data_IF_290346425387
#
_entry.id   IF_290346425387
#
_cell.length_a   1.000
_cell.length_b   1.000
_cell.length_c   1.000
_cell.angle_alpha   90.00
_cell.angle_beta   90.00
_cell.angle_gamma   90.00
#
_symmetry.space_group_name_H-M   'P 1'
#
loop_
_entity.id
_entity.type
_entity.pdbx_description
1 polymer ?
#
# COMPACT_ATOMS: atom_id res chain seq x y z
N UNK A 1 11.21 -12.94 -20.76
CA UNK A 1 12.64 -12.88 -20.78
C UNK A 1 13.29 -12.05 -20.02
N UNK A 2 14.02 -12.80 -19.53
CA UNK A 2 15.76 -11.90 -18.72
C UNK A 2 15.53 -10.14 -19.33
N UNK A 3 15.29 -10.28 -20.32
CA UNK A 3 15.52 -8.52 -21.28
C UNK A 3 14.06 -7.89 -21.01
N UNK A 4 13.46 -8.71 -20.76
CA UNK A 4 11.97 -7.59 -20.70
C UNK A 4 12.41 -6.67 -19.88
N UNK A 5 11.52 -5.21 -19.74
CA UNK A 5 11.25 -4.48 -18.93
C UNK A 5 10.74 -4.86 -17.89
N UNK A 6 11.30 -4.87 -16.70
CA UNK A 6 10.52 -5.48 -15.12
C UNK A 6 9.45 -4.09 -14.65
N UNK A 7 8.87 -3.60 -15.62
CA UNK A 7 7.86 -1.76 -15.63
C UNK A 7 7.13 -1.81 -16.50
N UNK A 8 6.22 -0.99 -16.25
CA UNK A 8 5.12 -0.23 -17.85
C UNK A 8 4.98 0.92 -17.68
N UNK A 9 5.21 1.90 -18.12
CA UNK A 9 4.47 2.83 -18.71
C UNK A 9 2.73 2.53 -19.23
N UNK A 10 2.22 3.97 -19.19
CA UNK A 10 0.92 3.34 -19.64
C UNK A 10 0.53 5.09 -19.58
N UNK A 11 -0.01 5.41 -20.79
CA UNK A 11 -1.01 6.67 -20.83
C UNK A 11 -2.80 6.39 -19.95
N UNK A 12 -2.36 6.99 -18.49
CA UNK A 12 -3.32 7.20 -18.25
C UNK A 12 -4.45 8.45 -17.80
N UNK A 13 -4.96 8.39 -18.99
CA UNK A 13 -5.91 9.80 -19.14
C UNK A 13 -5.21 11.04 -19.30
N UNK A 14 -4.24 10.87 -20.10
CA UNK A 14 -3.42 11.79 -20.21
C UNK A 14 -2.04 11.86 -20.12
N UNK A 15 -2.02 11.07 -18.61
CA UNK A 15 -0.82 11.01 -17.63
C UNK A 15 0.22 10.30 -18.49
N UNK A 16 1.74 9.94 -18.83
CA UNK A 16 2.05 8.59 -19.12
C UNK A 16 2.63 8.28 -17.21
N UNK A 17 1.72 7.46 -16.89
CA UNK A 17 2.25 7.02 -15.57
C UNK A 17 2.97 5.86 -15.82
N UNK A 18 3.87 5.34 -15.09
CA UNK A 18 4.74 4.27 -14.65
C UNK A 18 4.69 3.67 -13.62
N UNK A 19 4.45 2.13 -13.57
CA UNK A 19 4.31 1.36 -12.48
C UNK A 19 5.42 0.24 -12.12
N UNK A 20 5.46 -0.05 -11.00
CA UNK A 20 6.95 -0.73 -11.01
C UNK A 20 6.26 -1.44 -9.48
N UNK A 21 6.37 -3.10 -9.25
CA UNK A 21 6.55 -3.84 -8.42
C UNK A 21 7.64 -4.72 -7.63
N UNK A 22 7.73 -4.39 -6.81
CA UNK A 22 8.42 -5.05 -5.77
C UNK A 22 7.77 -6.38 -4.62
N UNK A 23 8.28 -7.33 -4.09
CA UNK A 23 7.91 -8.36 -3.41
C UNK A 23 9.42 -8.96 -2.17
N UNK A 24 9.37 -8.38 -1.30
CA UNK A 24 10.38 -9.40 -0.47
C UNK A 24 10.03 -11.01 0.18
N UNK A 25 8.59 -11.22 0.20
CA UNK A 25 8.24 -12.48 0.10
C UNK A 25 7.62 -12.93 -0.98
N UNK A 26 7.86 -14.27 -1.39
CA UNK A 26 7.71 -15.20 -2.55
C UNK A 26 6.85 -16.32 -1.85
N UNK A 27 5.71 -17.00 -2.24
CA UNK A 27 5.40 -18.13 -1.88
C UNK A 27 5.41 -19.06 -2.05
N UNK A 28 5.95 -19.07 -3.56
CA UNK A 28 6.91 -19.96 -4.47
C UNK A 28 7.93 -20.07 -4.75
N UNK A 29 8.65 -21.54 -4.96
CA UNK A 29 10.07 -21.63 -5.54
C UNK A 29 10.44 -20.79 -6.63
N UNK A 30 11.13 -19.63 -6.37
CA UNK A 30 11.95 -19.22 -7.43
C UNK A 30 12.99 -20.42 -7.89
N UNK A 31 13.42 -20.28 -9.27
CA UNK A 31 14.80 -20.92 -9.79
C UNK A 31 15.26 -20.03 -10.94
N UNK A 32 16.57 -20.30 -11.29
CA UNK A 32 16.99 -19.82 -13.06
C UNK A 32 16.19 -19.53 -13.70
N UNK A 33 15.08 -20.89 -14.28
CA UNK A 33 14.20 -20.89 -15.03
C UNK A 33 13.01 -19.61 -14.69
N UNK A 34 12.52 -19.32 -13.44
CA UNK A 34 11.52 -18.98 -13.54
C UNK A 34 11.64 -16.90 -12.22
N UNK A 35 13.07 -16.66 -12.25
CA UNK A 35 13.15 -15.99 -11.00
C UNK A 35 13.01 -14.64 -11.73
N UNK A 36 13.31 -14.66 -12.91
CA UNK A 36 12.99 -13.17 -13.81
C UNK A 36 11.25 -12.42 -14.23
N UNK A 37 10.27 -13.86 -13.50
CA UNK A 37 8.82 -13.15 -13.56
C UNK A 37 8.32 -12.15 -11.94
N UNK A 38 9.76 -12.17 -11.12
CA UNK A 38 9.04 -11.19 -10.15
C UNK A 38 9.84 -10.71 -9.94
N UNK A 39 10.19 -9.43 -9.62
CA UNK A 39 11.32 -7.96 -9.08
C UNK A 39 10.94 -8.77 -7.87
N UNK A 40 12.27 -9.44 -6.78
CA UNK A 40 12.45 -9.56 -5.55
C UNK A 40 12.99 -8.62 -4.52
N UNK A 41 12.93 -8.71 -3.30
CA UNK A 41 13.53 -7.35 -2.67
C UNK A 41 13.76 -8.27 -1.39
N UNK A 42 14.97 -8.88 -1.25
CA UNK A 42 15.57 -10.21 -0.49
C UNK A 42 16.52 -9.12 0.83
N UNK A 43 15.91 -9.38 1.89
CA UNK A 43 16.17 -8.71 2.78
C UNK A 43 16.62 -6.87 3.07
N UNK A 44 15.64 -6.30 1.91
CA UNK A 44 16.50 -5.16 2.08
C UNK A 44 17.88 -4.96 1.06
N UNK A 45 18.44 -6.02 0.70
CA UNK A 45 19.31 -5.84 -0.23
C UNK A 45 19.67 -4.65 -1.12
N UNK A 46 21.35 -4.03 -1.13
CA UNK A 46 21.31 -2.79 -1.62
C UNK A 46 21.43 -2.75 -2.66
N UNK A 47 21.97 -4.28 -3.03
CA UNK A 47 22.09 -4.19 -4.95
C UNK A 47 20.40 -4.35 -5.76
N UNK A 48 19.46 -4.98 -5.16
CA UNK A 48 18.35 -4.91 -5.54
C UNK A 48 17.64 -3.49 -4.97
N UNK A 49 17.87 -3.20 -4.27
CA UNK A 49 17.32 -0.93 -4.07
C UNK A 49 17.58 -0.67 -5.02
N UNK A 50 19.26 -0.61 -5.61
CA UNK A 50 20.15 0.21 -6.22
C UNK A 50 19.04 -0.18 -7.47
N UNK A 51 18.90 -1.26 -8.07
CA UNK A 51 18.28 -1.37 -9.16
C UNK A 51 16.73 -1.21 -9.36
N UNK A 52 15.95 -0.90 -8.72
CA UNK A 52 14.88 -1.01 -8.37
C UNK A 52 14.75 0.93 -8.27
N UNK A 53 15.91 1.44 -8.16
CA UNK A 53 16.15 3.20 -7.91
C UNK A 53 16.39 3.11 -9.18
N UNK A 54 16.84 2.36 -9.46
CA UNK A 54 18.13 2.80 -11.01
C UNK A 54 16.32 3.18 -12.43
N UNK A 55 15.57 1.87 -12.12
CA UNK A 55 14.61 1.63 -12.97
C UNK A 55 13.15 2.73 -12.98
N UNK A 56 13.43 3.24 -12.13
CA UNK A 56 12.19 4.69 -11.24
C UNK A 56 13.18 5.46 -12.00
N UNK A 57 14.34 5.43 -12.27
CA UNK A 57 14.77 6.46 -12.91
C UNK A 57 15.10 6.67 -14.38
N UNK A 58 15.17 5.74 -14.83
CA UNK A 58 14.78 5.29 -16.37
C UNK A 58 13.49 5.28 -16.87
N UNK A 59 12.18 4.79 -15.86
CA UNK A 59 10.71 5.32 -16.49
C UNK A 59 10.54 6.70 -16.33
N UNK A 60 11.41 7.24 -15.96
CA UNK A 60 11.82 9.11 -16.00
C UNK A 60 11.89 9.65 -17.02
N UNK A 61 12.90 9.15 -17.36
CA UNK A 61 13.81 9.27 -18.65
C UNK A 61 13.35 8.59 -19.72
N UNK A 62 12.50 7.91 -19.76
CA UNK A 62 11.33 6.70 -20.85
C UNK A 62 10.33 8.03 -21.07
N UNK A 63 9.84 9.07 -20.16
CA UNK A 63 8.93 9.48 -19.97
C UNK A 63 7.65 9.58 -19.26
N UNK A 64 8.33 8.78 -18.32
CA UNK A 64 6.90 9.01 -16.97
C UNK A 64 6.91 9.82 -16.44
N UNK A 65 5.71 10.53 -16.35
CA UNK A 65 5.16 11.94 -15.86
C UNK A 65 4.88 11.66 -14.33
N UNK A 66 4.24 10.56 -13.59
CA UNK A 66 3.92 10.14 -12.37
C UNK A 66 4.03 8.41 -12.37
N UNK A 67 5.08 8.13 -11.34
CA UNK A 67 5.18 6.78 -11.14
C UNK A 67 4.88 5.90 -9.98
N UNK A 68 3.96 5.25 -9.95
CA UNK A 68 3.76 4.39 -8.92
C UNK A 68 4.53 3.52 -8.83
N UNK A 69 4.75 2.91 -7.06
CA UNK A 69 5.41 1.92 -7.15
C UNK A 69 4.66 1.38 -5.91
N UNK A 70 4.51 -0.07 -6.10
CA UNK A 70 3.70 -1.43 -5.36
C UNK A 70 4.99 -2.01 -4.26
N UNK A 71 5.24 -1.89 -3.58
CA UNK A 71 5.64 -2.79 -2.19
C UNK A 71 5.06 -3.66 -1.71
N UNK A 72 5.49 -5.19 -1.73
CA UNK A 72 5.42 -6.17 -0.43
C UNK A 72 6.01 -6.48 0.34
N UNK A 73 6.12 -5.64 1.24
CA UNK A 73 7.28 -5.74 1.77
C UNK A 73 7.07 -5.65 3.64
N UNK A 74 8.28 -5.13 4.37
CA UNK A 74 7.83 -5.09 6.05
C UNK A 74 7.90 -6.12 6.60
N UNK A 75 7.60 -6.40 7.90
CA UNK A 75 7.26 -7.47 8.78
C UNK A 75 5.84 -7.85 9.36
N UNK A 76 5.43 -8.79 9.40
CA UNK A 76 4.32 -9.25 9.38
C UNK A 76 3.42 -8.69 10.61
N UNK A 77 2.33 -8.67 11.06
CA UNK A 77 1.76 -7.96 12.28
C UNK A 77 2.65 -6.68 13.01
N UNK A 78 3.35 -6.50 12.22
CA UNK A 78 3.99 -4.57 12.87
C UNK A 78 3.15 -4.20 12.49
N UNK A 79 2.34 -2.99 13.09
CA UNK A 79 2.12 -1.53 12.94
C UNK A 79 3.01 -0.70 12.71
N UNK A 80 4.23 -0.63 13.08
CA UNK A 80 5.17 0.69 13.26
C UNK A 80 5.91 0.18 11.93
N UNK A 81 6.50 1.78 11.61
CA UNK A 81 7.20 1.70 10.42
C UNK A 81 8.68 1.56 10.67
N UNK A 82 9.64 0.59 10.67
CA UNK A 82 10.98 0.50 10.68
C UNK A 82 11.64 1.92 10.09
N UNK A 83 13.28 1.71 10.44
CA UNK A 83 13.70 2.35 10.12
C UNK A 83 14.14 2.32 8.70
N UNK A 84 15.03 1.14 8.09
CA UNK A 84 14.61 0.22 6.84
C UNK A 84 13.56 0.81 6.07
N UNK A 85 12.31 0.59 6.15
CA UNK A 85 11.19 0.83 5.58
C UNK A 85 10.93 2.70 5.00
N UNK A 86 11.42 3.33 6.36
CA UNK A 86 11.81 4.32 5.94
C UNK A 86 13.03 4.93 5.18
N UNK A 87 13.80 4.06 4.86
CA UNK A 87 15.03 4.88 4.35
C UNK A 87 15.16 3.99 3.27
N UNK A 88 13.96 3.06 2.84
CA UNK A 88 13.71 2.29 1.04
C UNK A 88 12.87 3.70 0.43
N UNK A 89 12.02 4.18 1.52
CA UNK A 89 10.95 4.86 0.87
C UNK A 89 11.24 5.73 0.15
N UNK A 90 12.69 6.26 1.38
CA UNK A 90 13.24 8.07 0.84
C UNK A 90 13.68 8.08 -0.64
N UNK A 91 14.41 6.93 -0.12
CA UNK A 91 15.13 7.09 -1.83
C UNK A 91 14.71 6.23 -2.87
N UNK A 92 13.51 5.84 -3.04
CA UNK A 92 12.52 5.28 -3.89
C UNK A 92 11.78 7.00 -4.30
N UNK A 93 11.61 7.86 -3.59
CA UNK A 93 11.00 8.99 -3.67
C UNK A 93 12.40 9.58 -4.39
N UNK A 94 13.31 9.66 -3.62
CA UNK A 94 14.44 10.36 -4.30
C UNK A 94 14.87 9.82 -5.77
N UNK A 95 14.68 8.74 -6.22
CA UNK A 95 15.03 8.28 -7.56
C UNK A 95 13.68 8.67 -8.45
N UNK A 96 12.64 9.38 -7.92
CA UNK A 96 11.25 9.92 -8.64
C UNK A 96 10.10 9.15 -8.65
N UNK A 97 9.89 8.07 -7.52
CA UNK A 97 8.66 7.73 -7.09
C UNK A 97 8.18 8.51 -6.41
N UNK A 98 6.57 8.78 -6.83
CA UNK A 98 5.26 9.57 -6.37
C UNK A 98 4.68 9.09 -5.37
N UNK A 99 4.12 7.61 -5.28
CA UNK A 99 3.27 7.73 -4.67
C UNK A 99 4.00 5.78 -5.02
N UNK A 100 3.79 5.43 -3.31
CA UNK A 100 4.38 4.23 -2.53
C UNK A 100 3.17 3.71 -1.81
N UNK A 101 2.49 2.29 -2.66
CA UNK A 101 1.82 1.66 -1.94
C UNK A 101 2.07 0.47 -1.47
N UNK A 102 2.04 0.44 0.01
CA UNK A 102 2.56 -1.08 1.16
C UNK A 102 2.12 -2.00 1.38
N UNK A 103 2.45 -3.38 0.88
CA UNK A 103 1.48 -4.23 1.60
C UNK A 103 2.60 -5.70 2.05
N UNK A 104 1.74 -6.36 2.57
CA UNK A 104 2.60 -7.85 3.53
C UNK A 104 1.92 -8.13 4.96
N UNK A 105 2.70 -6.39 5.58
CA UNK A 105 2.28 -6.61 7.50
C UNK A 105 1.02 -7.42 7.64
N UNK A 106 -0.07 -7.60 6.67
CA UNK A 106 -1.58 -7.90 7.46
C UNK A 106 -2.15 -6.76 7.70
N UNK A 107 -1.61 -5.61 8.43
CA UNK A 107 -2.12 -5.19 9.32
C UNK A 107 -1.77 -3.44 8.45
N UNK A 108 -2.72 -2.22 9.01
CA UNK A 108 -2.72 -1.12 8.38
C UNK A 108 -1.29 -0.63 8.80
N UNK A 109 -0.57 0.06 8.47
CA UNK A 109 0.63 1.12 9.15
C UNK A 109 0.48 2.80 8.66
N UNK A 110 1.11 3.54 9.67
CA UNK A 110 0.79 4.80 8.86
C UNK A 110 1.04 5.52 7.37
N UNK A 111 0.24 6.24 6.77
CA UNK A 111 1.00 6.80 5.55
C UNK A 111 1.59 8.02 5.53
N UNK A 112 3.14 8.23 4.95
CA UNK A 112 3.79 9.39 5.11
C UNK A 112 3.62 10.11 4.14
N UNK A 113 4.25 11.73 4.28
CA UNK A 113 4.15 12.45 2.68
C UNK A 113 6.09 12.76 2.87
N UNK A 114 6.90 12.24 2.21
CA UNK A 114 8.66 12.07 2.32
C UNK A 114 8.65 13.46 1.19
N UNK A 115 9.22 14.47 1.82
CA UNK A 115 9.88 15.10 0.64
C UNK A 115 11.43 15.16 0.60
N UNK A 116 12.49 14.61 -0.59
CA UNK A 116 13.36 14.70 -0.83
C UNK A 116 14.06 15.09 -1.94
N UNK A 117 15.58 15.00 -1.54
CA UNK A 117 16.70 15.95 -2.55
C UNK A 117 17.01 14.98 -3.99
N UNK A 118 16.35 14.91 -5.05
CA UNK A 118 16.56 14.29 -5.60
C UNK A 118 18.34 14.70 -6.58
N UNK A 119 18.80 13.33 -7.49
CA UNK A 119 20.55 13.66 -7.64
C UNK A 119 20.34 15.33 -8.28
N UNK A 120 19.52 15.18 -9.32
CA UNK A 120 19.85 16.74 -9.96
C UNK A 120 19.76 18.26 -9.14
N UNK A 121 19.60 17.93 -7.60
CA UNK A 121 19.36 19.26 -6.68
C UNK A 121 17.85 19.76 -6.99
N UNK A 122 16.73 18.81 -7.56
CA UNK A 122 15.48 19.10 -7.61
C UNK A 122 14.74 18.57 -6.13
N UNK A 123 14.04 19.10 -5.83
CA UNK A 123 13.26 18.45 -4.29
C UNK A 123 11.86 17.77 -4.99
N UNK A 124 11.70 16.83 -4.81
CA UNK A 124 10.61 15.96 -5.09
C UNK A 124 9.36 15.72 -3.63
N UNK A 125 8.99 15.17 -3.71
CA UNK A 125 7.90 14.52 -2.83
C UNK A 125 6.82 13.75 -3.51
N UNK A 126 7.04 12.99 -2.23
CA UNK A 126 5.96 11.44 -3.02
C UNK A 126 4.94 11.40 -1.61
N UNK A 127 4.12 10.49 -2.04
CA UNK A 127 3.38 10.02 -0.79
C UNK A 127 3.47 8.02 -0.48
N UNK A 128 3.63 7.90 0.49
CA UNK A 128 3.82 6.68 0.87
C UNK A 128 3.13 5.79 2.10
N UNK A 129 2.12 4.70 1.91
CA UNK A 129 1.24 4.08 2.34
C UNK A 129 2.37 2.69 2.64
N UNK A 130 2.77 2.68 3.88
CA UNK A 130 3.86 1.57 4.59
C UNK A 130 2.72 0.13 4.55
N UNK A 131 1.17 0.24 4.64
CA UNK A 131 0.79 -0.81 4.48
C UNK A 131 -1.14 -0.46 4.54
N UNK A 132 -1.52 -0.69 3.75
CA UNK A 132 -2.63 -0.96 3.13
C UNK A 132 -3.85 -1.89 4.55
N UNK A 133 -3.00 -2.87 4.65
CA UNK A 133 -3.64 -4.12 5.52
C UNK A 133 -4.26 -5.16 4.92
N UNK A 134 -5.43 -5.88 5.36
CA UNK A 134 -5.90 -7.29 4.06
C UNK A 134 -7.03 -5.95 3.60
N UNK A 135 -7.36 -6.37 2.71
CA UNK A 135 -8.86 -5.90 1.35
C UNK A 135 -9.93 -7.31 1.59
N UNK A 136 -9.53 -8.58 0.86
CA UNK A 136 -10.89 -9.43 1.08
C UNK A 136 -9.84 -10.88 1.36
N UNK A 137 -9.66 -11.25 3.04
CA UNK A 137 -8.77 -12.00 3.92
C UNK A 137 -9.50 -13.28 4.75
N UNK A 138 -9.28 -14.16 4.65
CA UNK A 138 -10.15 -14.97 5.59
C UNK A 138 -8.84 -14.98 6.92
N UNK A 139 -8.10 -14.09 6.95
CA UNK A 139 -7.53 -14.00 8.65
C UNK A 139 -8.91 -12.97 9.31
N UNK A 140 -8.84 -13.47 10.29
CA UNK A 140 -9.89 -12.71 11.45
C UNK A 140 -8.95 -12.12 12.59
N UNK A 141 -9.12 -11.37 13.27
CA UNK A 141 -8.46 -10.99 14.35
C UNK A 141 -8.70 -12.29 15.33
N UNK A 142 -7.49 -12.42 15.85
CA UNK A 142 -7.15 -13.25 17.31
C UNK A 142 -6.95 -12.31 18.14
N UNK A 143 -7.60 -12.51 19.37
CA UNK A 143 -7.75 -11.89 20.40
C UNK A 143 -6.53 -12.34 21.35
N UNK A 144 -6.18 -13.28 21.19
CA UNK A 144 -4.83 -14.20 21.45
C UNK A 144 -3.46 -13.06 21.41
N UNK A 145 -3.44 -12.22 20.06
CA UNK A 145 -2.39 -11.72 19.47
C UNK A 145 -2.76 -9.96 19.96
N UNK A 146 -3.92 -9.84 19.71
CA UNK A 146 -4.03 -8.30 19.54
C UNK A 146 -3.92 -7.79 17.94
N UNK A 147 -3.58 -8.75 17.40
CA UNK A 147 -3.47 -7.85 15.58
C UNK A 147 -4.65 -7.97 14.72
N UNK A 148 -4.90 -6.46 14.82
CA UNK A 148 -6.18 -6.32 13.84
C UNK A 148 -6.37 -6.60 12.33
N UNK A 149 -6.23 -7.62 12.23
CA UNK A 149 -5.53 -8.51 10.74
C UNK A 149 -6.95 -8.20 9.78
N UNK A 150 -8.47 -7.79 10.05
CA UNK A 150 -9.47 -7.84 9.58
C UNK A 150 -9.85 -6.05 9.35
N UNK A 151 -8.49 -5.59 9.48
CA UNK A 151 -8.43 -4.04 9.34
C UNK A 151 -8.00 -3.96 7.72
N UNK A 152 -8.32 -2.49 7.10
CA UNK A 152 -7.83 -2.55 5.98
C UNK A 152 -8.14 -1.03 5.37
N UNK A 153 -7.51 -0.72 4.24
CA UNK A 153 -8.23 0.73 3.65
C UNK A 153 -7.69 0.61 1.70
N UNK A 154 -8.88 1.42 1.44
CA UNK A 154 -8.83 1.94 0.27
C UNK A 154 -7.81 3.29 -0.17
N UNK A 155 -6.92 3.55 -0.20
CA UNK A 155 -6.25 4.80 -0.65
C UNK A 155 -6.65 4.94 -2.00
N UNK A 156 -7.00 6.37 -2.54
CA UNK A 156 -6.96 6.89 -4.12
C UNK A 156 -6.24 8.08 -3.47
N UNK A 157 -5.36 8.54 -4.85
CA UNK A 157 -4.62 9.65 -4.91
C UNK A 157 -5.15 10.32 -6.10
N UNK A 158 -5.42 11.52 -5.98
CA UNK A 158 -6.21 12.74 -7.03
C UNK A 158 -5.53 12.80 -7.75
N UNK A 159 -4.94 12.71 -8.79
CA UNK A 159 -3.80 13.81 -9.95
C UNK A 159 -3.99 14.60 -11.17
N UNK A 160 -3.90 15.88 -10.87
CA UNK A 160 -3.69 16.50 -12.37
C UNK A 160 -2.78 16.31 -12.71
N UNK A 161 -2.49 16.93 -14.24
CA UNK A 161 -1.83 17.64 -15.13
C UNK A 161 -1.69 19.39 -15.71
N UNK A 162 -1.11 20.19 -15.22
CA UNK A 162 -0.74 21.44 -15.29
C UNK A 162 0.39 21.62 -16.56
N UNK A 163 0.30 22.93 -16.90
CA UNK A 163 1.57 23.41 -17.41
C UNK A 163 3.12 23.47 -16.82
N UNK A 164 3.11 23.19 -15.67
CA UNK A 164 3.71 22.75 -14.31
C UNK A 164 4.70 21.65 -14.55
N UNK A 165 3.39 20.87 -14.73
CA UNK A 165 3.81 19.20 -14.80
C UNK A 165 2.55 18.28 -14.35
N UNK A 166 2.43 17.11 -13.54
CA UNK A 166 1.87 16.74 -12.98
C UNK A 166 1.85 16.91 -11.27
N UNK A 167 1.14 16.98 -10.68
CA UNK A 167 0.77 17.30 -9.00
C UNK A 167 -0.22 16.11 -8.30
N UNK A 168 -0.24 15.81 -6.99
CA UNK A 168 -1.05 15.20 -6.48
C UNK A 168 -2.25 16.38 -6.06
N UNK A 169 -3.63 16.18 -6.23
CA UNK A 169 -4.46 17.46 -5.72
C UNK A 169 -4.99 16.77 -4.56
N UNK A 170 -5.10 15.53 -4.04
CA UNK A 170 -5.56 15.17 -2.97
C UNK A 170 -5.71 13.76 -2.53
N UNK A 171 -5.86 13.03 -1.58
CA UNK A 171 -5.44 11.71 -1.00
C UNK A 171 -6.96 11.51 -0.47
N UNK A 172 -7.71 10.08 -0.79
CA UNK A 172 -8.37 9.64 -0.42
C UNK A 172 -8.62 8.07 0.57
N UNK A 173 -9.04 8.08 1.74
CA UNK A 173 -8.27 6.62 2.12
C UNK A 173 -10.07 6.13 3.05
N UNK A 174 -9.97 5.25 2.74
CA UNK A 174 -11.61 4.70 2.86
C UNK A 174 -11.13 2.98 3.68
N UNK A 175 -11.14 3.45 5.00
CA UNK A 175 -11.12 2.59 5.53
C UNK A 175 -11.95 1.06 6.08
N UNK A 176 -11.32 0.01 5.92
CA UNK A 176 -12.30 -1.16 5.65
C UNK A 176 -12.24 -2.46 6.62
N UNK A 177 -13.25 -2.67 6.64
CA UNK A 177 -13.54 -3.76 7.75
C UNK A 177 -13.43 -5.55 6.87
N UNK A 178 -13.15 -6.34 7.32
CA UNK A 178 -13.30 -7.69 6.78
C UNK A 178 -14.52 -8.78 7.54
N UNK A 179 -15.61 -8.77 7.07
CA UNK A 179 -16.44 -9.43 7.67
C UNK A 179 -16.61 -10.80 7.51
N UNK A 180 -16.37 -11.47 8.01
CA UNK A 180 -16.28 -13.09 8.05
C UNK A 180 -17.11 -13.45 8.69
N UNK A 181 -18.53 -14.54 7.97
CA UNK A 181 -19.41 -15.24 8.60
C UNK A 181 -19.20 -16.54 8.14
N UNK A 182 -20.26 -17.45 8.74
CA UNK A 182 -19.61 -19.01 8.15
C UNK A 182 -20.65 -19.44 6.55
N UNK A 183 -21.19 -18.26 5.99
CA UNK A 183 -21.97 -18.03 4.88
C UNK A 183 -21.05 -16.96 3.52
N UNK A 184 -20.71 -16.05 4.16
CA UNK A 184 -19.88 -15.31 3.02
C UNK A 184 -18.39 -14.51 4.01
N UNK A 185 -17.48 -13.82 3.03
CA UNK A 185 -16.93 -13.12 3.03
C UNK A 185 -17.08 -11.52 2.30
N UNK A 186 -17.16 -10.34 3.27
CA UNK A 186 -17.41 -9.23 2.91
C UNK A 186 -16.38 -8.34 2.92
N UNK A 187 -16.46 -6.68 2.73
CA UNK A 187 -15.21 -6.16 3.00
C UNK A 187 -16.61 -4.81 2.89
N UNK A 188 -16.49 -4.29 4.49
CA UNK A 188 -17.25 -3.57 4.71
C UNK A 188 -16.35 -2.18 4.77
N UNK A 189 -17.01 -0.81 4.52
CA UNK A 189 -16.36 0.38 4.35
C UNK A 189 -17.16 1.10 5.95
N UNK A 190 -15.68 0.92 6.97
CA UNK A 190 -15.94 1.39 8.10
C UNK A 190 -16.72 2.68 8.76
N UNK A 191 -16.71 3.55 7.32
CA UNK A 191 -17.60 4.61 7.78
C UNK A 191 -19.35 4.78 8.09
N UNK A 192 -19.63 3.71 6.40
CA UNK A 192 -21.05 3.65 6.31
C UNK A 192 -21.17 2.61 7.20
N UNK A 193 -20.31 2.00 8.25
CA UNK A 193 -20.73 0.95 9.34
C UNK A 193 -21.03 1.82 10.56
N UNK A 194 -20.33 3.03 10.42
CA UNK A 194 -20.59 3.62 12.39
C UNK A 194 -21.47 4.83 11.91
N UNK A 195 -21.89 5.25 10.30
CA UNK A 195 -22.84 6.33 10.28
C UNK A 195 -23.62 5.61 9.72
N UNK A 196 -24.28 4.31 9.41
CA UNK A 196 -25.50 3.58 9.63
C UNK A 196 -25.76 2.35 10.24
N UNK A 197 -25.61 1.89 11.23
CA UNK A 197 -25.25 0.67 12.18
C UNK A 197 -26.44 -0.29 11.67
N UNK A 198 -27.56 0.58 11.48
CA UNK A 198 -29.06 -0.15 10.96
C UNK A 198 -29.39 -0.81 9.65
N UNK A 199 -28.08 -0.23 8.75
CA UNK A 199 -27.97 -1.14 7.63
C UNK A 199 -27.42 -2.38 7.78
N UNK A 200 -26.65 -2.86 8.66
CA UNK A 200 -25.78 -3.89 8.76
C UNK A 200 -26.41 -4.53 9.95
N UNK A 201 -26.98 -4.10 10.58
CA UNK A 201 -28.16 -5.18 11.83
C UNK A 201 -28.15 -6.58 11.69
N UNK A 202 -28.54 -7.28 10.32
CA UNK A 202 -28.31 -8.45 9.45
C UNK A 202 -26.94 -9.21 9.67
N UNK A 203 -26.01 -8.38 9.65
CA UNK A 203 -24.48 -8.78 10.17
C UNK A 203 -24.31 -8.95 11.25
N UNK A 204 -24.22 -7.71 11.64
CA UNK A 204 -23.58 -7.98 13.23
C UNK A 204 -24.41 -8.24 14.76
N UNK A 205 -25.79 -8.56 14.36
CA UNK A 205 -26.69 -8.83 15.02
C UNK A 205 -26.64 -8.25 16.63
N UNK A 206 -28.01 -8.69 17.32
CA UNK A 206 -27.99 -7.76 18.96
C UNK A 206 -27.23 -8.57 20.12
N UNK A 207 -26.08 -9.46 19.48
CA UNK A 207 -25.48 -10.16 20.78
C UNK A 207 -24.03 -9.42 21.09
N UNK A 208 -23.24 -9.94 22.09
CA UNK A 208 -22.40 -9.32 22.70
C UNK A 208 -21.02 -9.61 21.80
N UNK A 209 -21.33 -10.36 20.91
CA UNK A 209 -19.59 -10.70 20.32
C UNK A 209 -19.73 -9.42 19.46
N UNK A 210 -21.25 -9.32 18.35
CA UNK A 210 -21.34 -8.35 17.92
C UNK A 210 -21.25 -6.81 18.09
N UNK A 211 -21.43 -6.61 19.30
CA UNK A 211 -21.26 -5.29 19.75
C UNK A 211 -19.92 -5.18 20.55
N UNK A 212 -18.73 -6.24 20.75
CA UNK A 212 -17.73 -6.08 20.45
C UNK A 212 -16.95 -5.68 18.96
N UNK A 213 -17.11 -6.34 18.25
CA UNK A 213 -16.92 -6.08 16.51
C UNK A 213 -17.30 -4.96 16.32
N UNK A 214 -18.22 -4.24 16.60
CA UNK A 214 -18.59 -2.88 15.90
C UNK A 214 -17.79 -1.60 16.83
N UNK A 215 -17.31 -2.02 18.17
CA UNK A 215 -16.68 -0.89 18.97
C UNK A 215 -14.78 -1.26 18.50
N UNK A 216 -14.55 -2.45 18.17
CA UNK A 216 -13.25 -2.63 17.16
C UNK A 216 -13.48 -1.76 16.15
N UNK A 217 -14.20 -2.14 15.18
CA UNK A 217 -14.39 -1.55 13.84
C UNK A 217 -14.41 0.20 14.34
N UNK A 218 -15.37 1.15 15.23
CA UNK A 218 -15.06 2.41 15.99
C UNK A 218 -13.63 2.81 15.98
N UNK A 219 -13.24 2.00 16.40
CA UNK A 219 -11.52 2.18 17.42
C UNK A 219 -10.53 1.93 16.30
N UNK A 220 -10.61 1.08 15.71
CA UNK A 220 -9.99 1.28 14.25
C UNK A 220 -10.01 2.04 13.40
N UNK A 221 -11.29 2.46 12.92
CA UNK A 221 -11.33 3.82 12.21
C UNK A 221 -10.74 4.82 12.91
N UNK A 222 -10.82 5.72 13.99
CA UNK A 222 -9.95 6.38 14.82
C UNK A 222 -8.65 6.58 14.33
N UNK A 223 -8.29 5.37 14.86
CA UNK A 223 -6.70 5.13 15.03
C UNK A 223 -6.12 4.83 13.20
N UNK A 224 -7.11 4.86 12.54
CA UNK A 224 -6.82 5.28 10.48
C UNK A 224 -6.30 6.48 10.24
N UNK A 225 -8.03 7.41 10.95
CA UNK A 225 -8.21 8.45 10.92
C UNK A 225 -7.31 9.80 11.75
N UNK A 226 -6.25 8.91 12.78
CA UNK A 226 -5.71 9.71 13.70
C UNK A 226 -4.11 9.80 13.01
N UNK A 227 -3.54 9.06 11.65
CA UNK A 227 -2.46 9.45 11.02
C UNK A 227 -2.54 10.11 10.32
#
# INVERSE_FOLDING_TARGET
SESDARYVIRDVNGINTGFIAYTNHVNATLDDSNSYVVNTLDNYSEEQISLMCSQIAQMRQEGAEFVVVSLHFGERYVSTVSDEERALAQRLVESGADVIFGSYPHVLKPMEVITAQAEDGTSRTGVVFYSLGNFLSSMQYQSSNAYPRDLGAVASVLISKTSDGVQIDGIEIVPTYVDWTDEDIAVLPICEVVDNPTAFESRFGDDAASQLDQQRIETGYESVIQT
#
